data_IF_527990618474
#
_entry.id   IF_527990618474
#
_cell.length_a   1.000
_cell.length_b   1.000
_cell.length_c   1.000
_cell.angle_alpha   90.00
_cell.angle_beta   90.00
_cell.angle_gamma   90.00
#
_symmetry.space_group_name_H-M   'P 1'
#
loop_
_entity.id
_entity.type
_entity.pdbx_description
1 polymer ?
#
# COMPACT_ATOMS: atom_id res chain seq x y z
N UNK A 1 -17.41 -25.55 -15.58
CA UNK A 1 -16.42 -26.41 -15.25
C UNK A 1 -15.14 -26.26 -14.25
N UNK A 2 -14.75 -27.25 -13.52
CA UNK A 2 -14.03 -26.88 -12.68
C UNK A 2 -12.49 -26.79 -13.16
N UNK A 3 -11.67 -25.63 -12.56
CA UNK A 3 -10.82 -25.47 -13.41
C UNK A 3 -9.91 -26.87 -13.90
N UNK A 4 -8.68 -26.91 -15.00
CA UNK A 4 -7.63 -28.09 -14.98
C UNK A 4 -7.04 -27.82 -13.91
N UNK A 5 -6.01 -29.14 -13.77
CA UNK A 5 -4.91 -29.38 -13.03
C UNK A 5 -3.86 -27.77 -12.91
N UNK A 6 -3.10 -27.62 -13.91
CA UNK A 6 -2.37 -26.50 -14.33
C UNK A 6 -3.07 -25.24 -14.08
N UNK A 7 -3.98 -24.79 -14.11
CA UNK A 7 -5.16 -23.36 -13.78
C UNK A 7 -5.16 -23.34 -12.20
N UNK A 8 -5.20 -24.10 -11.32
CA UNK A 8 -5.28 -24.76 -10.25
C UNK A 8 -3.89 -24.00 -9.28
N UNK A 9 -3.05 -24.97 -10.05
CA UNK A 9 -1.52 -24.28 -9.69
C UNK A 9 -0.93 -23.32 -9.81
N UNK A 10 -1.56 -22.97 -10.82
CA UNK A 10 -1.51 -21.05 -11.28
C UNK A 10 -1.91 -20.26 -10.18
N UNK A 11 -3.40 -20.33 -10.32
CA UNK A 11 -4.27 -20.07 -8.55
C UNK A 11 -3.72 -19.74 -7.52
N UNK A 12 -3.25 -21.03 -6.99
CA UNK A 12 -2.47 -21.34 -5.63
C UNK A 12 -1.20 -20.65 -5.14
N UNK A 13 -0.31 -20.72 -6.21
CA UNK A 13 1.16 -20.04 -6.08
C UNK A 13 0.57 -18.03 -6.21
N UNK A 14 -0.68 -17.64 -7.22
CA UNK A 14 -0.48 -16.43 -7.02
C UNK A 14 -1.19 -15.86 -5.35
N UNK A 15 -2.14 -17.26 -5.12
CA UNK A 15 -2.38 -16.77 -3.47
C UNK A 15 -1.47 -17.14 -2.61
N UNK A 16 -0.50 -17.66 -2.26
CA UNK A 16 0.77 -18.17 -1.73
C UNK A 16 1.60 -16.43 -1.55
N UNK A 17 1.76 -16.36 -3.19
CA UNK A 17 2.61 -15.43 -3.05
C UNK A 17 1.81 -13.62 -2.56
N UNK A 18 0.86 -13.48 -2.85
CA UNK A 18 0.24 -12.53 -2.15
C UNK A 18 0.01 -12.55 -0.35
N UNK A 19 -0.63 -13.51 0.13
CA UNK A 19 -0.21 -14.01 1.31
C UNK A 19 1.37 -13.89 1.93
N UNK A 20 2.13 -14.03 1.30
CA UNK A 20 3.77 -14.22 1.25
C UNK A 20 4.18 -12.49 1.68
N UNK A 21 3.30 -12.07 0.76
CA UNK A 21 3.56 -10.41 0.65
C UNK A 21 2.47 -9.89 2.03
N UNK A 22 2.09 -9.92 2.31
CA UNK A 22 0.83 -9.78 3.47
C UNK A 22 1.15 -9.77 4.78
N UNK A 23 1.97 -10.91 4.78
CA UNK A 23 3.24 -11.17 5.93
C UNK A 23 4.05 -10.86 6.01
N UNK A 24 4.74 -10.36 4.87
CA UNK A 24 6.27 -9.78 5.04
C UNK A 24 6.05 -8.48 5.16
N UNK A 25 5.08 -7.65 4.87
CA UNK A 25 5.19 -6.00 4.82
C UNK A 25 4.94 -5.59 6.26
N UNK A 26 3.94 -5.65 7.43
CA UNK A 26 3.96 -5.35 8.10
C UNK A 26 5.46 -5.25 9.02
N UNK A 27 6.49 -6.11 8.95
CA UNK A 27 7.78 -5.70 9.52
C UNK A 27 7.84 -5.17 8.93
N UNK A 28 7.84 -4.29 8.09
CA UNK A 28 8.68 -2.79 7.44
C UNK A 28 8.09 -1.56 8.41
N UNK A 29 6.65 -1.88 9.00
CA UNK A 29 5.92 -0.99 10.02
C UNK A 29 6.78 -1.61 10.97
N UNK A 30 6.92 -2.37 11.75
CA UNK A 30 7.73 -3.04 12.95
C UNK A 30 9.53 -2.12 12.85
N UNK A 31 9.63 -2.08 11.78
CA UNK A 31 10.94 -1.67 11.68
C UNK A 31 11.03 0.00 11.79
N UNK A 32 9.65 0.40 11.00
CA UNK A 32 9.72 1.68 10.75
C UNK A 32 9.28 2.82 12.18
N UNK A 33 8.49 1.93 13.32
CA UNK A 33 8.38 2.24 14.36
C UNK A 33 9.49 1.85 15.18
N UNK A 34 10.55 0.98 15.37
CA UNK A 34 11.38 0.42 16.03
C UNK A 34 12.10 2.02 15.98
N UNK A 35 12.81 2.14 14.70
CA UNK A 35 13.63 3.28 14.59
C UNK A 35 13.24 4.58 15.16
N UNK A 36 11.85 5.40 15.04
CA UNK A 36 11.15 5.48 15.34
C UNK A 36 11.21 6.18 16.91
N UNK A 37 11.14 4.64 17.32
CA UNK A 37 11.73 4.56 19.04
C UNK A 37 13.01 5.03 19.27
N UNK A 38 13.71 4.70 18.90
CA UNK A 38 15.48 5.00 18.84
C UNK A 38 15.66 6.31 18.83
N UNK A 39 14.70 7.22 18.49
CA UNK A 39 14.54 8.49 18.09
C UNK A 39 15.06 9.38 16.58
N UNK A 40 15.12 8.24 15.91
CA UNK A 40 15.76 8.56 14.58
C UNK A 40 14.03 9.32 13.75
N UNK A 41 14.95 10.39 13.08
CA UNK A 41 14.08 10.88 12.31
C UNK A 41 12.51 10.42 11.86
N UNK A 42 11.34 10.75 11.44
CA UNK A 42 10.62 9.59 10.41
C UNK A 42 10.74 9.57 8.98
N UNK A 43 11.72 10.66 8.73
CA UNK A 43 11.83 11.04 7.28
C UNK A 43 13.19 10.21 6.90
N UNK A 44 14.10 9.83 7.78
CA UNK A 44 15.37 8.91 7.48
C UNK A 44 14.84 7.79 7.27
N UNK A 45 13.95 7.37 7.62
CA UNK A 45 13.32 5.95 7.62
C UNK A 45 12.49 5.67 6.38
N UNK A 46 11.73 6.80 5.60
CA UNK A 46 10.76 7.19 4.50
C UNK A 46 12.03 7.30 3.50
N UNK A 47 13.53 8.43 4.01
CA UNK A 47 14.41 8.12 2.33
C UNK A 47 14.89 6.50 2.56
N UNK A 48 15.07 6.19 3.32
CA UNK A 48 15.80 4.96 3.63
C UNK A 48 15.07 3.46 2.75
N UNK A 49 13.75 3.49 2.72
CA UNK A 49 12.88 2.85 2.29
C UNK A 49 12.84 3.38 0.42
N UNK A 50 13.08 4.84 0.44
CA UNK A 50 13.03 4.81 -0.97
C UNK A 50 14.62 4.60 -1.83
N UNK A 51 15.26 5.21 -1.32
CA UNK A 51 16.42 5.31 -1.76
C UNK A 51 16.99 3.56 -1.73
N UNK A 52 16.85 2.65 -0.43
CA UNK A 52 17.70 1.69 -1.03
C UNK A 52 16.78 0.43 -1.60
N UNK A 53 15.09 0.99 -2.00
CA UNK A 53 14.01 0.66 -2.98
C UNK A 53 14.88 0.75 -4.35
N UNK A 54 14.99 2.12 -4.37
CA UNK A 54 15.47 2.43 -5.85
C UNK A 54 16.67 1.40 -6.37
N UNK A 55 17.99 1.42 -4.81
CA UNK A 55 19.01 0.68 -5.14
C UNK A 55 18.65 -1.02 -5.22
N UNK A 56 17.98 -0.96 -5.10
CA UNK A 56 17.52 -2.83 -5.25
C UNK A 56 17.01 -3.50 -6.34
N UNK A 57 15.37 -2.46 -7.02
CA UNK A 57 15.18 -1.97 -7.94
C UNK A 57 15.99 -2.20 -9.36
N UNK A 58 17.06 -1.07 -9.01
CA UNK A 58 17.85 -0.81 -10.32
C UNK A 58 18.59 -2.01 -11.05
N UNK A 59 19.16 -3.04 -10.49
CA UNK A 59 19.22 -4.33 -11.72
C UNK A 59 18.16 -4.99 -11.98
N UNK A 60 17.24 -4.74 -11.94
CA UNK A 60 16.00 -5.17 -12.33
C UNK A 60 15.77 -4.51 -13.52
N UNK A 61 15.38 -2.96 -13.47
CA UNK A 61 15.65 -2.35 -14.05
C UNK A 61 16.10 -2.03 -15.67
N UNK A 62 17.55 -2.60 -15.35
CA UNK A 62 18.88 -2.06 -16.28
C UNK A 62 18.42 -3.60 -16.88
N UNK A 63 18.23 -5.06 -16.37
CA UNK A 63 17.60 -6.24 -17.22
C UNK A 63 16.59 -6.12 -18.26
N UNK A 64 15.21 -5.12 -17.70
CA UNK A 64 14.29 -5.13 -18.31
C UNK A 64 14.48 -4.29 -19.79
N UNK A 65 14.85 -3.09 -19.29
CA UNK A 65 15.00 -2.12 -20.82
C UNK A 65 15.92 -1.68 -21.06
N UNK A 66 17.45 -2.12 -20.25
CA UNK A 66 18.96 -1.40 -20.05
C UNK A 66 18.89 0.44 -19.50
N UNK A 67 19.63 1.22 -19.99
CA UNK A 67 19.81 2.53 -19.49
C UNK A 67 18.64 3.33 -19.95
N UNK A 68 18.16 3.01 -20.97
CA UNK A 68 17.03 3.68 -21.34
C UNK A 68 15.76 3.48 -20.52
N UNK A 69 15.70 2.50 -19.75
CA UNK A 69 14.42 2.55 -19.05
C UNK A 69 14.70 3.33 -17.78
N UNK A 70 15.54 3.80 -17.81
CA UNK A 70 16.48 4.59 -16.42
C UNK A 70 15.28 6.09 -16.02
N UNK A 71 14.98 6.44 -17.77
CA UNK A 71 14.45 7.76 -17.95
C UNK A 71 13.04 7.62 -18.32
N UNK A 72 11.84 8.38 -17.00
CA UNK A 72 10.76 8.25 -16.93
C UNK A 72 10.06 9.15 -18.30
N UNK A 73 9.29 8.32 -19.10
CA UNK A 73 8.52 8.75 -20.36
C UNK A 73 8.09 10.03 -19.78
N UNK A 74 7.24 10.30 -18.26
CA UNK A 74 6.85 11.57 -18.16
C UNK A 74 7.32 11.64 -16.78
N UNK A 75 8.36 12.05 -16.26
CA UNK A 75 8.83 12.57 -15.15
C UNK A 75 8.06 13.74 -14.53
N UNK A 76 7.12 14.29 -14.76
CA UNK A 76 6.80 15.02 -14.06
C UNK A 76 5.38 14.11 -12.89
N UNK A 77 4.78 13.31 -13.64
CA UNK A 77 3.59 12.52 -13.40
C UNK A 77 4.50 11.47 -12.40
N UNK A 78 5.71 10.93 -12.65
CA UNK A 78 5.98 10.09 -11.65
C UNK A 78 6.59 10.87 -10.54
N UNK A 79 6.74 12.53 -10.65
CA UNK A 79 7.18 13.03 -9.54
C UNK A 79 6.01 13.41 -8.40
N UNK A 80 4.71 13.41 -8.93
CA UNK A 80 3.53 13.46 -8.62
C UNK A 80 3.40 12.43 -7.31
N UNK A 81 3.63 11.11 -8.79
CA UNK A 81 3.31 9.85 -7.89
C UNK A 81 4.44 9.94 -6.61
N UNK A 82 5.76 9.77 -6.85
CA UNK A 82 6.51 9.85 -5.63
C UNK A 82 6.35 10.92 -4.66
N UNK A 83 5.88 12.31 -4.48
CA UNK A 83 5.30 12.94 -3.52
C UNK A 83 4.26 12.18 -2.95
N UNK A 84 3.31 11.93 -3.43
CA UNK A 84 1.90 10.81 -3.12
C UNK A 84 2.58 9.79 -2.17
N UNK A 85 3.66 8.94 -2.48
CA UNK A 85 4.23 7.93 -1.81
C UNK A 85 4.77 8.31 -0.69
N UNK A 86 5.38 9.45 -0.70
CA UNK A 86 6.25 10.15 0.33
C UNK A 86 5.46 9.98 1.66
N UNK A 87 4.34 11.50 0.89
CA UNK A 87 3.45 11.97 1.70
C UNK A 87 2.54 10.37 2.59
N UNK A 88 2.42 9.46 2.20
CA UNK A 88 1.82 8.32 2.24
C UNK A 88 2.51 8.11 3.35
N UNK A 89 3.70 7.52 2.74
CA UNK A 89 4.79 7.07 3.96
C UNK A 89 5.08 7.72 4.99
N UNK A 90 5.30 8.19 5.04
CA UNK A 90 6.11 9.53 6.23
C UNK A 90 4.58 10.01 6.86
N UNK A 91 3.38 10.30 6.59
CA UNK A 91 2.01 10.54 7.67
C UNK A 91 1.86 8.95 8.26
N UNK A 92 2.13 7.78 7.55
CA UNK A 92 1.85 5.97 8.06
C UNK A 92 2.76 6.17 9.24
N UNK A 93 4.48 6.41 8.72
CA UNK A 93 5.53 5.86 9.83
C UNK A 93 5.34 7.30 11.21
N UNK A 94 4.97 8.33 10.75
CA UNK A 94 4.47 9.10 12.40
C UNK A 94 3.46 8.56 12.88
N UNK A 95 2.32 8.26 12.02
CA UNK A 95 1.50 8.03 12.80
C UNK A 95 1.83 6.69 14.02
N UNK A 96 2.35 5.91 13.88
CA UNK A 96 3.52 5.32 14.28
C UNK A 96 3.78 5.07 15.48
N UNK A 97 4.47 6.37 15.88
CA UNK A 97 4.64 6.90 17.59
C UNK A 97 3.52 7.63 18.06
N UNK A 98 2.02 7.32 17.42
CA UNK A 98 1.41 8.05 18.44
C UNK A 98 0.22 6.65 18.73
N UNK A 99 0.45 5.74 17.68
CA UNK A 99 -0.33 4.37 17.83
C UNK A 99 -0.10 2.84 17.28
N UNK A 100 -0.96 1.92 17.86
CA UNK A 100 -0.19 0.55 17.73
C UNK A 100 -0.38 0.19 16.39
N UNK A 101 0.51 -0.36 15.47
CA UNK A 101 0.40 -0.45 14.21
C UNK A 101 -0.76 -1.44 13.76
N UNK A 102 -1.62 -2.14 14.45
CA UNK A 102 -3.05 -2.88 14.30
C UNK A 102 -3.50 -1.43 13.48
N UNK A 103 -3.99 -0.50 14.87
CA UNK A 103 -5.11 0.52 14.77
C UNK A 103 -4.34 1.60 14.10
N UNK A 104 -3.20 1.84 13.91
CA UNK A 104 -2.77 2.96 12.55
C UNK A 104 -3.15 2.07 11.10
N UNK A 105 -2.91 1.39 11.09
CA UNK A 105 -3.09 0.22 9.58
C UNK A 105 -4.72 -0.22 9.15
N UNK A 106 -5.45 0.41 10.39
CA UNK A 106 -7.05 0.12 10.50
C UNK A 106 -7.51 0.95 9.78
N UNK A 107 -7.10 2.30 10.18
CA UNK A 107 -7.39 3.81 10.00
C UNK A 107 -6.93 3.40 8.60
N UNK A 108 -5.75 3.57 7.77
CA UNK A 108 -5.11 3.54 7.10
C UNK A 108 -5.87 2.84 5.91
N UNK A 109 -6.94 1.58 5.73
CA UNK A 109 -7.10 0.85 5.27
C UNK A 109 -8.72 1.52 5.09
N UNK A 110 -8.76 2.64 5.12
CA UNK A 110 -10.12 3.79 4.24
C UNK A 110 -9.46 4.19 2.89
N UNK A 111 -8.08 3.73 2.64
CA UNK A 111 -7.61 4.34 1.11
C UNK A 111 -8.25 3.27 0.35
N UNK A 112 -9.16 2.23 0.02
CA UNK A 112 -9.58 1.47 -1.17
C UNK A 112 -10.95 1.99 -1.46
N UNK A 113 -11.30 2.93 -0.40
CA UNK A 113 -12.96 3.53 -0.66
C UNK A 113 -12.57 4.44 -0.99
N UNK A 114 -11.79 5.52 -0.74
CA UNK A 114 -11.47 6.64 -1.07
C UNK A 114 -10.47 6.38 -2.65
N UNK A 115 -9.78 5.49 -3.05
CA UNK A 115 -9.76 5.09 -4.45
C UNK A 115 -11.17 4.80 -5.34
N UNK A 116 -11.92 4.43 -4.72
CA UNK A 116 -13.41 4.02 -5.21
C UNK A 116 -14.32 5.63 -5.27
N UNK A 117 -14.25 5.79 -4.47
CA UNK A 117 -14.98 7.20 -4.13
C UNK A 117 -14.50 8.60 -5.07
N UNK A 118 -13.10 8.50 -5.50
CA UNK A 118 -12.55 9.39 -5.80
C UNK A 118 -11.79 9.25 -7.55
N UNK A 119 -12.56 7.52 -7.94
CA UNK A 119 -12.60 7.33 -9.43
C UNK A 119 -13.25 7.66 -10.06
N UNK A 120 -14.44 8.52 -10.50
CA UNK A 120 -15.46 8.76 -11.09
C UNK A 120 -14.31 10.13 -11.45
N UNK A 121 -14.14 11.27 -10.39
CA UNK A 121 -12.93 12.42 -10.66
C UNK A 121 -12.02 11.97 -11.84
N UNK A 122 -11.33 11.19 -11.04
CA UNK A 122 -9.65 11.27 -11.73
C UNK A 122 -9.58 9.95 -12.65
N UNK A 123 -10.55 9.14 -13.12
CA UNK A 123 -10.13 8.20 -13.75
C UNK A 123 -11.62 8.41 -14.78
N UNK A 124 -12.29 8.80 -14.95
CA UNK A 124 -14.12 8.92 -15.66
C UNK A 124 -14.37 7.82 -15.70
N UNK A 125 -14.72 7.23 -14.48
CA UNK A 125 -15.37 5.87 -14.51
C UNK A 125 -16.92 6.21 -13.64
N UNK A 126 -17.64 5.26 -14.02
CA UNK A 126 -18.93 4.95 -13.41
C UNK A 126 -19.22 4.24 -12.12
N UNK A 127 -19.71 4.86 -10.68
CA UNK A 127 -19.85 4.36 -9.52
C UNK A 127 -21.06 4.35 -9.36
N UNK A 128 -21.90 2.99 -9.47
CA UNK A 128 -23.14 2.60 -9.23
C UNK A 128 -23.47 3.00 -8.24
N UNK A 129 -24.75 3.36 -7.00
CA UNK A 129 -25.48 3.45 -6.19
C UNK A 129 -24.99 2.52 -4.70
N UNK A 130 -24.75 1.06 -5.62
CA UNK A 130 -24.49 -0.12 -4.32
C UNK A 130 -22.88 0.60 -4.05
N UNK A 131 -21.86 0.76 -5.11
CA UNK A 131 -20.81 0.64 -4.42
C UNK A 131 -20.62 2.08 -3.70
N UNK A 132 -21.41 2.70 -3.72
CA UNK A 132 -21.50 4.23 -2.90
C UNK A 132 -22.07 3.76 -2.09
N UNK A 133 -22.93 3.18 -1.29
CA UNK A 133 -23.19 2.05 -0.35
C UNK A 133 -22.36 1.82 0.38
N UNK A 134 -21.22 1.18 -0.09
CA UNK A 134 -20.17 0.25 0.80
C UNK A 134 -19.08 1.45 1.01
N UNK A 135 -18.97 2.17 0.11
CA UNK A 135 -17.96 3.83 0.36
C UNK A 135 -18.79 3.98 1.84
N UNK A 136 -19.88 4.48 2.15
CA UNK A 136 -20.28 4.97 3.10
C UNK A 136 -20.18 3.79 4.32
N UNK A 137 -20.51 2.58 3.99
CA UNK A 137 -20.30 1.85 5.17
C UNK A 137 -18.81 1.62 5.82
N UNK A 138 -18.15 1.50 4.28
CA UNK A 138 -16.65 1.23 4.71
C UNK A 138 -16.34 2.72 5.69
N UNK A 139 -16.61 3.87 5.36
CA UNK A 139 -16.47 5.19 6.48
C UNK A 139 -16.50 5.14 7.46
N UNK A 140 -18.12 4.62 7.76
CA UNK A 140 -18.23 4.23 9.02
C UNK A 140 -17.64 3.48 9.85
N UNK A 141 -17.01 2.37 9.28
CA UNK A 141 -16.41 1.20 10.46
C UNK A 141 -14.93 2.50 10.28
N UNK A 142 -14.63 3.05 9.64
CA UNK A 142 -13.46 4.07 10.09
C UNK A 142 -13.83 5.22 11.60
N UNK A 143 -15.18 5.72 10.89
CA UNK A 143 -15.45 6.12 12.25
C UNK A 143 -15.59 5.08 13.66
N UNK A 144 -15.81 4.22 13.54
CA UNK A 144 -15.85 2.74 14.67
C UNK A 144 -14.55 2.62 15.38
N UNK A 145 -13.75 2.92 14.76
CA UNK A 145 -12.62 3.24 15.18
C UNK A 145 -11.93 4.29 15.60
N UNK A 146 -12.17 5.18 14.69
CA UNK A 146 -11.75 7.11 15.40
C UNK A 146 -12.44 6.84 16.67
N UNK A 147 -13.80 6.85 16.87
CA UNK A 147 -14.84 6.79 17.74
C UNK A 147 -14.60 8.82 18.05
N UNK A 148 -14.61 9.46 17.51
CA UNK A 148 -14.39 11.32 17.70
C UNK A 148 -15.42 11.01 18.34
N UNK A 149 -15.42 12.17 19.49
CA UNK A 149 -16.20 12.36 20.69
C UNK A 149 -16.72 11.31 22.17
N UNK A 150 -16.04 9.76 21.79
CA UNK A 150 -16.33 9.08 22.59
C UNK A 150 -14.20 9.15 23.29
N UNK A 151 -13.52 9.51 22.46
CA UNK A 151 -12.03 9.70 23.03
C UNK A 151 -11.52 10.76 22.06
N UNK A 152 -10.40 11.03 22.72
CA UNK A 152 -9.53 12.07 22.47
C UNK A 152 -8.80 11.33 20.57
N UNK A 153 -9.28 12.74 19.94
CA UNK A 153 -8.65 12.25 18.41
C UNK A 153 -7.28 12.72 18.55
N UNK A 154 -5.98 11.44 18.42
CA UNK A 154 -4.84 11.71 18.20
C UNK A 154 -4.36 12.25 17.30
N UNK A 155 -3.35 13.07 17.10
CA UNK A 155 -2.60 13.23 16.18
C UNK A 155 -2.35 12.24 14.91
N UNK A 156 -1.67 10.71 15.75
CA UNK A 156 -1.91 9.46 15.13
C UNK A 156 -2.90 9.27 13.77
N UNK A 157 -4.20 9.40 14.54
CA UNK A 157 -5.33 9.04 13.56
C UNK A 157 -5.42 9.64 12.72
N UNK A 158 -5.18 11.32 12.84
CA UNK A 158 -5.23 12.14 11.68
C UNK A 158 -4.15 11.61 10.63
N UNK A 159 -2.80 11.43 11.00
CA UNK A 159 -2.00 11.37 10.08
C UNK A 159 -2.00 9.69 9.33
N UNK A 160 -2.65 8.54 10.52
CA UNK A 160 -3.36 7.52 9.73
C UNK A 160 -4.12 7.34 8.52
N UNK A 161 -4.93 8.09 8.55
CA UNK A 161 -6.01 8.86 7.73
C UNK A 161 -5.18 9.57 6.17
N UNK A 162 -4.54 10.98 6.83
CA UNK A 162 -3.52 11.50 5.56
C UNK A 162 -2.97 10.48 4.47
N UNK A 163 -2.12 9.49 5.49
CA UNK A 163 -1.88 7.99 4.85
C UNK A 163 -2.59 7.78 4.31
N UNK A 164 -3.44 7.21 4.43
CA UNK A 164 -4.65 6.17 3.79
C UNK A 164 -5.15 7.10 2.17
N UNK A 165 -5.32 8.63 2.20
CA UNK A 165 -5.71 9.58 1.41
C UNK A 165 -4.90 9.71 0.50
N UNK A 166 -3.34 9.53 1.11
CA UNK A 166 -1.57 9.73 0.00
C UNK A 166 -2.25 8.78 -0.68
N UNK A 167 -2.05 7.44 -0.18
CA UNK A 167 -1.92 6.41 -0.81
C UNK A 167 -2.54 6.33 -2.09
N UNK A 168 -3.94 6.57 -1.53
CA UNK A 168 -5.56 6.62 -2.42
C UNK A 168 -4.89 7.35 -3.63
N UNK A 169 -4.63 8.53 -3.54
CA UNK A 169 -4.33 9.27 -4.67
C UNK A 169 -2.61 8.93 -5.53
N UNK A 170 -2.00 7.97 -5.34
CA UNK A 170 -1.21 7.29 -5.74
C UNK A 170 -1.17 6.30 -6.72
N UNK A 171 -2.36 5.35 -6.03
CA UNK A 171 -2.85 4.01 -6.36
C UNK A 171 -3.59 5.00 -8.29
N UNK A 172 -5.07 6.29 -7.66
CA UNK A 172 -5.15 6.30 -8.80
C UNK A 172 -4.23 7.08 -9.77
N UNK A 173 -3.27 7.65 -9.41
CA UNK A 173 -2.43 8.27 -10.75
C UNK A 173 -1.96 6.95 -11.36
N UNK A 174 -1.08 6.06 -10.65
CA UNK A 174 -0.61 4.63 -11.02
C UNK A 174 -1.53 3.98 -12.08
N UNK A 175 -2.76 4.04 -11.42
CA UNK A 175 -3.65 3.25 -12.24
C UNK A 175 -3.86 4.11 -13.47
N UNK A 176 -3.72 5.36 -13.80
CA UNK A 176 -4.13 6.36 -14.92
C UNK A 176 -2.99 5.70 -15.95
N UNK A 177 -1.58 5.42 -15.64
CA UNK A 177 -0.87 5.46 -16.49
C UNK A 177 -0.65 3.71 -16.32
N UNK A 178 -0.94 2.73 -15.87
CA UNK A 178 -0.85 1.42 -16.22
C UNK A 178 -1.11 1.02 -17.69
N UNK A 179 -0.01 -0.19 -17.77
CA UNK A 179 -0.08 -0.77 -19.01
C UNK A 179 0.62 -0.06 -20.06
N UNK A 180 1.86 0.93 -19.83
CA UNK A 180 2.96 1.73 -20.47
C UNK A 180 3.86 1.56 -20.33
N UNK A 181 4.45 1.13 -19.17
CA UNK A 181 5.20 0.73 -18.67
C UNK A 181 5.49 -0.69 -17.73
N UNK A 182 6.36 -1.74 -17.93
CA UNK A 182 6.54 -2.46 -17.30
C UNK A 182 6.77 -2.21 -15.31
N UNK A 183 6.12 -2.86 -14.42
CA UNK A 183 6.05 -2.58 -13.04
C UNK A 183 6.86 -2.27 -12.40
N UNK A 184 7.69 -3.00 -12.51
CA UNK A 184 9.07 -2.63 -12.04
C UNK A 184 10.04 -1.75 -12.25
N UNK A 185 9.63 -1.21 -13.90
CA UNK A 185 10.45 0.49 -14.19
C UNK A 185 9.60 1.44 -13.65
N UNK A 186 8.37 1.30 -13.30
CA UNK A 186 7.37 2.16 -12.58
C UNK A 186 7.51 2.11 -11.32
N UNK A 187 7.57 1.28 -10.67
CA UNK A 187 8.16 1.11 -9.38
C UNK A 187 9.42 1.92 -8.89
N UNK A 188 10.63 1.92 -9.54
CA UNK A 188 11.68 2.09 -9.85
C UNK A 188 11.98 4.12 -10.13
N UNK A 189 11.15 4.15 -10.89
CA UNK A 189 10.94 5.59 -11.41
C UNK A 189 10.69 6.86 -9.74
N UNK A 190 9.52 5.74 -9.19
CA UNK A 190 8.77 6.16 -8.33
C UNK A 190 9.67 6.40 -6.65
N UNK A 191 10.78 4.55 -6.42
CA UNK A 191 11.43 4.94 -5.90
C UNK A 191 12.67 5.68 -6.10
N UNK A 192 13.21 6.39 -6.89
CA UNK A 192 14.14 7.24 -7.55
C UNK A 192 13.66 8.80 -7.36
N UNK A 193 12.88 9.00 -8.09
CA UNK A 193 12.21 10.40 -6.95
C UNK A 193 12.04 10.10 -5.97
N UNK A 194 11.04 9.96 -5.09
CA UNK A 194 11.40 9.63 -4.12
C UNK A 194 12.23 9.73 -3.23
N UNK A 195 13.48 9.27 -3.18
CA UNK A 195 14.57 9.58 -2.71
C UNK A 195 14.90 10.29 -2.78
N UNK A 196 15.39 11.14 -4.00
CA UNK A 196 15.21 12.82 -4.76
C UNK A 196 14.76 13.70 -3.33
N UNK A 197 13.49 13.82 -3.23
CA UNK A 197 12.77 14.50 -2.85
C UNK A 197 12.99 14.27 -1.33
N UNK A 198 12.76 13.41 -0.75
CA UNK A 198 13.55 12.72 0.53
C UNK A 198 14.25 13.07 1.30
N UNK A 199 15.41 12.91 0.01
CA UNK A 199 16.81 13.62 0.33
C UNK A 199 16.71 15.40 0.94
N UNK A 200 15.97 15.97 0.03
CA UNK A 200 15.86 17.40 0.41
C UNK A 200 15.24 17.71 1.51
N UNK A 201 14.44 16.80 1.62
CA UNK A 201 13.45 16.86 3.04
C UNK A 201 14.09 16.25 4.46
N UNK A 202 15.24 15.17 4.34
CA UNK A 202 15.81 14.98 5.34
C UNK A 202 17.15 15.79 5.38
N UNK A 203 17.51 16.69 4.79
CA UNK A 203 18.87 17.14 5.22
C UNK A 203 18.96 18.01 6.31
N UNK A 204 17.72 18.91 6.51
CA UNK A 204 17.76 19.42 7.94
C UNK A 204 17.61 18.87 9.01
N UNK A 205 17.39 17.75 9.09
CA UNK A 205 16.67 16.42 9.63
C UNK A 205 17.92 15.78 10.42
N UNK A 206 19.00 15.29 9.17
CA UNK A 206 19.88 14.33 9.33
C UNK A 206 20.22 13.88 10.97
N UNK A 207 20.15 12.86 11.31
CA UNK A 207 21.30 12.12 12.43
C UNK A 207 22.50 11.80 11.81
N UNK A 208 22.97 11.24 11.94
CA UNK A 208 24.36 9.98 11.73
C UNK A 208 23.75 9.07 11.93
N UNK A 209 23.30 7.86 11.87
CA UNK A 209 22.94 6.41 11.65
C UNK A 209 24.07 5.81 12.47
N UNK A 210 23.88 4.82 13.48
CA UNK A 210 24.86 3.77 13.76
C UNK A 210 25.02 2.94 13.05
N UNK A 211 25.75 1.56 13.00
CA UNK A 211 26.04 1.25 11.85
C UNK A 211 24.84 -0.01 12.21
N UNK A 212 23.96 -0.41 13.48
CA UNK A 212 22.43 -0.97 13.42
C UNK A 212 21.47 -0.50 13.02
N UNK A 213 21.43 0.81 12.59
CA UNK A 213 20.26 1.34 11.82
C UNK A 213 20.58 1.60 10.42
N UNK A 214 21.58 1.47 10.13
CA UNK A 214 22.18 1.16 8.28
C UNK A 214 21.38 -0.39 8.16
N UNK A 215 21.68 -1.20 8.52
CA UNK A 215 20.89 -2.40 8.65
C UNK A 215 19.76 -2.20 8.65
N UNK A 216 18.75 -1.78 9.62
CA UNK A 216 17.44 -1.67 9.75
C UNK A 216 16.88 -0.46 8.26
N UNK A 217 17.73 0.54 8.02
CA UNK A 217 17.88 1.33 6.99
C UNK A 217 17.72 0.02 5.46
N UNK A 218 18.66 -0.45 5.28
CA UNK A 218 18.86 -1.50 4.23
C UNK A 218 17.28 -2.44 3.94
N UNK A 219 17.23 -2.77 5.55
CA UNK A 219 16.07 -3.88 5.83
C UNK A 219 14.49 -3.30 5.57
N UNK A 220 14.34 -1.79 5.53
CA UNK A 220 13.50 -0.72 5.24
C UNK A 220 13.14 -1.54 3.39
N UNK A 221 14.09 -1.03 2.96
CA UNK A 221 14.47 -1.53 1.33
C UNK A 221 13.91 -2.66 1.05
N UNK A 222 14.77 -4.09 1.75
CA UNK A 222 14.19 -4.87 1.13
C UNK A 222 13.14 -5.88 1.57
N UNK A 223 12.47 -5.01 2.50
CA UNK A 223 11.07 -5.73 2.98
C UNK A 223 9.85 -5.01 1.86
N UNK A 224 10.34 -3.72 1.66
CA UNK A 224 9.20 -2.88 0.83
C UNK A 224 9.17 -3.11 -0.65
N UNK A 225 10.94 -3.22 -1.17
CA UNK A 225 11.03 -4.12 -2.56
C UNK A 225 10.71 -5.54 -2.46
N UNK A 226 10.81 -6.07 -1.73
CA UNK A 226 10.34 -7.85 -1.68
C UNK A 226 8.82 -8.13 -1.81
N UNK A 227 7.93 -6.82 -0.73
CA UNK A 227 6.80 -7.23 -0.49
C UNK A 227 5.97 -6.83 -2.18
N UNK A 228 6.43 -5.79 -2.71
CA UNK A 228 6.26 -5.43 -3.74
C UNK A 228 6.28 -6.40 -4.87
N UNK A 229 7.41 -6.67 -5.04
CA UNK A 229 7.90 -8.06 -6.02
C UNK A 229 6.84 -9.43 -5.80
N UNK A 230 6.31 -9.47 -4.85
CA UNK A 230 5.43 -10.63 -4.21
C UNK A 230 4.07 -10.28 -5.02
N UNK A 231 3.73 -8.97 -4.84
CA UNK A 231 2.09 -8.46 -5.17
C UNK A 231 2.14 -8.76 -6.48
N UNK A 232 3.09 -7.73 -7.51
CA UNK A 232 3.29 -7.90 -8.62
C UNK A 232 3.51 -9.65 -9.62
N UNK A 233 4.05 -10.55 -8.34
CA UNK A 233 3.77 -11.96 -9.11
C UNK A 233 3.08 -12.53 -8.60
N UNK A 234 2.20 -12.22 -7.73
CA UNK A 234 0.67 -12.60 -7.72
C UNK A 234 -0.25 -12.39 -8.53
N UNK A 235 -0.24 -10.57 -8.79
CA UNK A 235 -1.03 -10.33 -10.26
C UNK A 235 -0.62 -11.39 -11.13
N UNK A 236 0.53 -11.79 -11.79
CA UNK A 236 1.04 -12.64 -12.94
C UNK A 236 0.16 -13.72 -13.17
N UNK A 237 -0.11 -14.27 -11.60
CA UNK A 237 -0.68 -15.65 -11.55
C UNK A 237 -2.42 -15.45 -11.36
N UNK A 238 -3.17 -14.58 -10.11
CA UNK A 238 -4.30 -14.43 -10.19
C UNK A 238 -4.67 -13.21 -10.57
N UNK A 239 -6.02 -13.23 -11.04
CA UNK A 239 -7.04 -12.08 -11.38
C UNK A 239 -6.69 -11.30 -9.97
N UNK A 240 -6.76 -10.01 -9.81
CA UNK A 240 -6.87 -8.57 -8.82
C UNK A 240 -8.58 -8.76 -8.17
N UNK A 241 -9.22 -9.37 -8.59
CA UNK A 241 -10.42 -9.12 -7.69
C UNK A 241 -10.71 -10.75 -6.62
N UNK A 242 -9.62 -11.80 -6.50
CA UNK A 242 -9.78 -12.79 -6.06
C UNK A 242 -8.26 -12.41 -5.22
N UNK A 243 -7.14 -11.90 -5.68
CA UNK A 243 -6.47 -11.42 -4.58
C UNK A 243 -6.98 -9.94 -3.70
N UNK A 244 -7.46 -9.23 -4.23
CA UNK A 244 -7.75 -7.99 -3.49
C UNK A 244 -8.64 -8.09 -1.55
N UNK A 245 -9.22 -9.24 -1.48
CA UNK A 245 -9.53 -9.80 -0.18
C UNK A 245 -8.28 -10.27 1.29
N UNK A 246 -7.15 -10.54 -0.15
CA UNK A 246 -6.56 -11.37 0.63
C UNK A 246 -5.55 -9.84 1.40
N UNK A 247 -5.47 -9.01 0.76
CA UNK A 247 -4.73 -8.01 1.46
C UNK A 247 -5.25 -7.62 2.97
N UNK A 248 -6.61 -7.72 3.54
CA UNK A 248 -6.77 -6.99 4.41
C UNK A 248 -5.93 -8.75 5.76
N UNK A 249 -5.58 -9.91 5.01
CA UNK A 249 -4.84 -10.56 5.63
C UNK A 249 -3.24 -9.85 6.46
N UNK A 250 -2.92 -8.91 6.08
CA UNK A 250 -2.05 -7.93 6.69
C UNK A 250 -2.28 -7.18 7.73
N UNK A 251 -3.50 -7.33 8.15
CA UNK A 251 -4.29 -6.87 9.81
C UNK A 251 -3.29 -7.86 10.76
N UNK A 252 -3.81 -9.18 10.19
CA UNK A 252 -4.03 -9.93 11.11
C UNK A 252 -2.28 -9.99 11.30
N UNK A 253 -1.57 -10.32 10.53
CA UNK A 253 0.08 -10.16 10.66
C UNK A 253 0.51 -8.71 11.27
N UNK A 254 0.43 -7.74 11.05
CA UNK A 254 0.14 -6.44 11.66
C UNK A 254 -0.46 -6.65 13.49
N UNK A 255 -1.42 -7.19 13.66
CA UNK A 255 -1.79 -7.55 15.14
C UNK A 255 -1.30 -8.24 16.12
N UNK A 256 -0.09 -9.19 15.08
CA UNK A 256 0.61 -10.39 15.29
C UNK A 256 2.18 -9.29 15.88
N UNK A 257 2.51 -8.93 14.93
CA UNK A 257 3.98 -8.08 14.81
C UNK A 257 3.45 -6.90 16.02
N UNK A 258 2.76 -6.23 15.92
CA UNK A 258 2.55 -5.56 16.86
C UNK A 258 2.60 -6.15 18.51
N UNK A 259 1.94 -6.80 18.57
CA UNK A 259 1.71 -7.26 20.16
C UNK A 259 2.92 -8.06 20.45
N UNK A 260 3.38 -8.84 19.30
CA UNK A 260 5.07 -9.39 19.69
C UNK A 260 6.51 -8.49 20.29
N UNK A 261 6.06 -7.79 19.18
CA UNK A 261 7.58 -6.49 19.23
C UNK A 261 7.21 -5.39 20.05
N UNK A 262 6.37 -4.86 20.44
CA UNK A 262 5.79 -3.75 20.90
C UNK A 262 4.67 -3.91 22.33
N UNK A 263 4.15 -5.03 22.07
CA UNK A 263 3.45 -5.62 23.14
C UNK A 263 1.97 -5.05 22.87
N UNK A 264 1.68 -4.37 21.97
CA UNK A 264 0.27 -3.25 21.74
C UNK A 264 -0.55 -4.29 21.07
N UNK A 265 -2.12 -4.61 21.72
CA UNK A 265 -3.01 -4.82 21.03
C UNK A 265 -3.96 -4.55 21.11
N UNK A 266 -5.14 -4.74 19.65
CA UNK A 266 -5.93 -3.67 19.24
C UNK A 266 -7.43 -3.86 20.68
N UNK A 267 -7.85 -2.90 20.51
CA UNK A 267 -9.16 -2.96 21.50
C UNK A 267 -10.24 -3.41 20.95
N UNK A 268 -11.41 -3.81 21.41
CA UNK A 268 -12.68 -4.44 20.51
C UNK A 268 -12.95 -4.01 19.48
N UNK A 269 -13.03 -2.27 19.64
CA UNK A 269 -13.67 -1.44 18.51
C UNK A 269 -12.92 -1.31 17.35
N UNK A 270 -11.45 -1.68 17.21
CA UNK A 270 -10.66 -1.41 15.91
C UNK A 270 -11.15 -2.60 15.42
N UNK A 271 -11.28 -3.86 15.61
CA UNK A 271 -12.17 -5.47 15.51
C UNK A 271 -13.32 -5.16 15.13
N UNK A 272 -14.61 -4.46 15.58
CA UNK A 272 -15.46 -3.92 14.70
C UNK A 272 -15.65 -3.15 13.64
N UNK A 273 -14.50 -2.14 13.89
CA UNK A 273 -14.54 -1.19 12.42
C UNK A 273 -13.83 -1.96 11.31
N UNK A 274 -12.54 -2.73 11.66
CA UNK A 274 -12.22 -3.86 10.17
C UNK A 274 -13.37 -4.80 10.22
N UNK A 275 -13.60 -5.44 10.51
CA UNK A 275 -14.64 -6.04 10.09
C UNK A 275 -15.70 -5.06 9.29
N UNK A 276 -16.29 -4.05 9.54
CA UNK A 276 -17.08 -3.67 8.31
C UNK A 276 -16.08 -3.00 7.47
N UNK A 277 -14.64 -2.85 7.34
CA UNK A 277 -14.41 -2.53 6.57
C UNK A 277 -13.54 -3.51 5.29
N UNK A 278 -13.56 -4.73 5.82
CA UNK A 278 -13.45 -5.94 5.44
C UNK A 278 -14.51 -6.10 4.03
N UNK A 279 -15.63 -5.92 5.09
CA UNK A 279 -16.89 -6.35 4.47
C UNK A 279 -17.76 -5.87 3.54
N UNK A 280 -17.12 -4.36 3.39
CA UNK A 280 -17.40 -3.16 2.44
C UNK A 280 -16.59 -3.51 1.01
N UNK A 281 -14.92 -3.74 1.55
CA UNK A 281 -14.43 -3.97 0.21
C UNK A 281 -14.64 -4.88 -0.23
N UNK A 282 -14.39 -6.02 0.25
CA UNK A 282 -15.20 -7.21 -0.20
C UNK A 282 -16.68 -7.47 -1.26
N UNK A 283 -17.10 -6.81 -0.78
CA UNK A 283 -18.69 -6.52 -1.51
C UNK A 283 -18.25 -5.90 -2.75
N UNK A 284 -17.61 -4.51 -2.61
CA UNK A 284 -16.67 -3.75 -3.92
C UNK A 284 -16.40 -4.99 -4.64
N UNK A 285 -15.85 -5.16 -4.48
CA UNK A 285 -14.67 -6.64 -5.37
C UNK A 285 -15.43 -7.60 -6.20
N UNK A 286 -16.33 -8.30 -4.98
CA UNK A 286 -17.52 -9.14 -5.67
C UNK A 286 -18.28 -8.50 -7.00
N UNK A 287 -18.96 -7.26 -6.75
CA UNK A 287 -19.69 -6.37 -7.51
C UNK A 287 -19.17 -5.87 -8.98
N UNK A 288 -17.62 -5.64 -8.90
CA UNK A 288 -16.34 -5.01 -9.95
C UNK A 288 -16.65 -6.61 -10.65
N UNK A 289 -16.29 -7.80 -10.07
CA UNK A 289 -16.26 -9.09 -10.45
C UNK A 289 -17.61 -9.30 -11.42
N UNK A 290 -18.68 -9.26 -11.36
CA UNK A 290 -19.71 -9.46 -11.48
C UNK A 290 -20.01 -8.25 -12.55
N UNK A 291 -19.84 -6.78 -12.92
CA UNK A 291 -20.06 -6.33 -13.81
C UNK A 291 -18.81 -6.36 -14.60
N UNK A 292 -17.48 -6.51 -14.54
CA UNK A 292 -16.72 -7.22 -15.31
C UNK A 292 -17.00 -8.09 -16.73
N UNK A 293 -18.05 -9.35 -15.97
CA UNK A 293 -18.65 -10.28 -16.58
C UNK A 293 -19.28 -10.37 -17.37
N UNK A 294 -20.28 -9.21 -17.25
CA UNK A 294 -21.46 -8.44 -18.18
C UNK A 294 -21.45 -7.81 -19.06
N UNK A 295 -20.30 -7.42 -19.17
CA UNK A 295 -19.55 -6.59 -20.65
C UNK A 295 -19.51 -7.53 -21.46
N UNK A 296 -20.24 -8.17 -22.61
CA UNK A 296 -19.41 -9.03 -23.63
C UNK A 296 -18.11 -8.48 -23.96
N UNK A 297 -17.35 -9.21 -24.47
CA UNK A 297 -15.98 -8.81 -25.66
C UNK A 297 -16.17 -8.74 -26.84
N UNK A 298 -17.05 -7.96 -26.86
CA UNK A 298 -17.51 -6.97 -29.02
C UNK A 298 -16.43 -6.76 -29.12
N UNK A 299 -15.23 -6.87 -29.39
CA UNK A 299 -14.42 -6.29 -30.17
C UNK A 299 -13.45 -7.51 -30.81
N UNK A 300 -14.18 -8.73 -31.69
CA UNK A 300 -13.48 -9.24 -32.80
C UNK A 300 -13.99 -7.97 -34.07
N UNK A 301 -13.49 -7.56 -34.28
CA UNK A 301 -13.67 -6.62 -35.70
C UNK A 301 -12.35 -7.01 -36.76
N UNK A 302 -12.88 -7.26 -37.85
CA UNK A 302 -11.87 -8.22 -38.37
C UNK A 302 -10.46 -7.76 -39.47
#
# INVERSE_FOLDING_TARGET
MPPTTPERGRTLTGVALMLGAMALLPFLDVVAKHLGQRGLPVMQAVWARMAFGALLTLPFVLRIGGAAALVPDRPVYHLFRAGFLIAATFSFFWSLKYLPIADALAIFFVQPLIVTALSPLVLGEHVGPRRWAAVAAGFLGTLVIIRPGFQTVSPGMVLALMAGLSLALYMLMTRRISGRSHAMVTTFHTSLLGAGIATLAVWPVWQAPEPVEWGLFLLLGVIATGGHFLIVRAYDHCEASLLAPLAYTEMVMATVAGWWFFGDFPDGWTFVGVGILIASAVYISIRERKAGAETPRDFEQP
#
